data_IF_535289692002
#
_entry.id   IF_535289692002
#
_cell.length_a   1.000
_cell.length_b   1.000
_cell.length_c   1.000
_cell.angle_alpha   90.00
_cell.angle_beta   90.00
_cell.angle_gamma   90.00
#
_symmetry.space_group_name_H-M   'P 1'
#
loop_
_entity.id
_entity.type
_entity.pdbx_description
1 polymer ?
#
# COMPACT_ATOMS: atom_id res chain seq x y z
N UNK A 1 2.40 -26.41 36.10
CA UNK A 1 2.19 -25.14 34.75
C UNK A 1 0.68 -25.08 35.15
N UNK A 2 0.06 -23.59 35.88
CA UNK A 2 -0.78 -23.39 35.94
C UNK A 2 -1.79 -23.14 34.84
N UNK A 3 -2.51 -23.36 34.06
CA UNK A 3 -3.51 -23.15 33.21
C UNK A 3 -3.79 -21.81 33.00
N UNK A 4 -2.77 -20.59 32.85
CA UNK A 4 -3.63 -19.99 32.48
C UNK A 4 -4.67 -19.60 31.75
N UNK A 5 -6.24 -19.03 32.02
CA UNK A 5 -7.02 -19.38 31.13
C UNK A 5 -6.38 -17.91 29.92
N UNK A 6 -7.22 -18.16 28.81
CA UNK A 6 -6.81 -17.17 28.02
C UNK A 6 -7.89 -16.32 27.50
N UNK A 7 -7.27 -15.54 28.10
CA UNK A 7 -8.36 -14.17 28.13
C UNK A 7 -8.44 -12.93 26.86
N UNK A 8 -7.12 -13.26 26.05
CA UNK A 8 -7.52 -12.52 25.10
C UNK A 8 -6.82 -13.14 23.72
N UNK A 9 -7.40 -12.97 22.55
CA UNK A 9 -6.03 -13.34 21.18
C UNK A 9 -6.46 -13.01 20.07
N UNK A 10 -5.66 -12.20 19.55
CA UNK A 10 -5.44 -11.57 17.90
C UNK A 10 -4.75 -12.19 17.15
N UNK A 11 -4.77 -11.59 15.58
CA UNK A 11 -3.90 -11.80 14.62
C UNK A 11 -3.83 -9.85 14.66
N UNK A 12 -2.67 -10.00 14.63
CA UNK A 12 -2.10 -8.41 13.78
C UNK A 12 -1.61 -8.72 13.04
N UNK A 13 -1.94 -8.30 11.94
CA UNK A 13 -1.03 -8.28 10.76
C UNK A 13 -0.32 -6.64 10.39
N UNK A 14 1.00 -6.23 9.71
CA UNK A 14 1.67 -5.20 9.39
C UNK A 14 2.17 -4.74 8.41
N UNK A 15 2.43 -3.45 7.96
CA UNK A 15 3.01 -3.48 6.75
C UNK A 15 3.61 -2.19 7.10
N UNK A 16 5.05 -2.13 6.94
CA UNK A 16 5.54 -1.09 7.11
C UNK A 16 6.11 -0.31 5.97
N UNK A 17 6.13 1.00 5.57
CA UNK A 17 7.51 1.87 4.96
C UNK A 17 8.19 3.02 5.10
N UNK A 18 8.92 3.10 4.28
CA UNK A 18 9.49 4.01 4.77
C UNK A 18 10.64 5.31 3.71
N UNK A 19 10.92 5.71 4.24
CA UNK A 19 11.79 6.98 3.45
C UNK A 19 12.80 7.97 4.10
N UNK A 20 13.91 8.37 3.83
CA UNK A 20 14.80 9.69 3.58
C UNK A 20 14.57 11.01 3.32
N UNK A 21 13.13 10.92 2.18
CA UNK A 21 12.80 11.89 1.49
C UNK A 21 11.80 12.83 2.68
N UNK A 22 11.90 13.79 2.85
CA UNK A 22 10.99 14.44 3.70
C UNK A 22 9.58 14.57 3.16
N UNK A 23 9.09 15.01 4.53
CA UNK A 23 7.41 15.69 4.03
C UNK A 23 7.63 17.36 4.23
N UNK A 24 7.86 17.69 2.58
CA UNK A 24 8.03 18.87 2.32
C UNK A 24 8.95 20.28 2.87
N UNK A 25 9.83 20.11 3.52
CA UNK A 25 10.74 20.85 4.68
C UNK A 25 11.95 20.45 4.81
N UNK A 26 13.04 20.81 3.81
CA UNK A 26 14.54 20.11 4.28
C UNK A 26 15.60 21.13 5.43
N UNK A 27 14.49 22.12 6.15
CA UNK A 27 15.09 22.78 7.10
C UNK A 27 14.69 23.11 8.64
N UNK A 28 13.23 22.14 8.52
CA UNK A 28 12.58 21.54 9.93
C UNK A 28 13.18 20.16 10.61
N UNK A 29 14.53 20.65 10.95
CA UNK A 29 15.00 19.34 11.63
C UNK A 29 14.09 18.84 13.00
N UNK A 30 12.95 19.30 12.54
CA UNK A 30 12.06 18.87 13.76
C UNK A 30 11.40 17.17 13.47
N UNK A 31 11.88 16.52 14.94
CA UNK A 31 11.16 15.01 14.52
C UNK A 31 9.73 15.31 14.82
N UNK A 32 9.00 14.89 13.58
CA UNK A 32 7.65 14.52 13.42
C UNK A 32 7.19 13.77 15.07
N UNK A 33 6.50 14.48 16.02
CA UNK A 33 6.68 13.72 16.94
C UNK A 33 5.39 12.61 16.38
N UNK A 34 5.09 11.08 17.20
CA UNK A 34 4.63 10.63 16.97
C UNK A 34 3.19 11.05 17.00
N UNK A 35 2.26 10.88 16.18
CA UNK A 35 0.66 11.62 16.41
C UNK A 35 -0.02 9.73 16.48
N UNK A 36 -0.87 10.13 17.42
CA UNK A 36 -1.98 8.98 18.10
C UNK A 36 -2.29 8.02 16.64
N UNK A 37 -1.90 6.94 16.58
CA UNK A 37 -2.31 6.64 15.23
C UNK A 37 -3.31 6.41 14.54
N UNK A 38 -4.01 6.52 13.59
CA UNK A 38 -5.47 6.78 12.86
C UNK A 38 -6.28 5.63 12.68
N UNK A 39 -7.32 5.27 13.70
CA UNK A 39 -8.04 4.34 13.60
C UNK A 39 -9.19 4.23 12.98
N UNK A 40 -9.10 3.01 12.19
CA UNK A 40 -10.68 2.60 12.14
C UNK A 40 -11.01 1.20 12.59
N UNK A 41 -12.09 1.51 13.14
CA UNK A 41 -12.63 0.31 13.67
C UNK A 41 -13.63 -0.53 12.42
N UNK A 42 -14.11 -1.55 12.79
CA UNK A 42 -14.71 -2.80 11.44
C UNK A 42 -14.29 -2.41 10.00
N UNK A 43 -12.72 -2.61 10.13
CA UNK A 43 -12.41 -2.22 8.72
C UNK A 43 -11.27 -3.70 8.64
N UNK A 44 -11.00 -4.58 7.72
CA UNK A 44 -11.79 -3.89 6.28
C UNK A 44 -13.30 -4.69 6.75
N UNK A 45 -13.60 -5.53 8.06
CA UNK A 45 -15.37 -6.12 8.15
C UNK A 45 -15.25 -5.88 9.57
N UNK A 46 -16.44 -6.19 9.68
CA UNK A 46 -16.52 -6.32 11.86
C UNK A 46 -15.49 -7.51 12.50
N UNK A 47 -15.35 -7.29 13.65
CA UNK A 47 -14.03 -7.48 14.83
C UNK A 47 -12.43 -7.27 14.21
N UNK A 48 -12.80 -6.39 12.80
CA UNK A 48 -10.76 -5.92 12.27
C UNK A 48 -10.81 -4.31 12.79
N UNK A 49 -10.18 -4.10 13.34
CA UNK A 49 -9.42 -2.82 13.60
C UNK A 49 -8.06 -2.37 12.05
N UNK A 50 -8.17 -1.34 11.83
CA UNK A 50 -6.95 -0.60 11.14
C UNK A 50 -6.54 0.01 12.22
N UNK A 51 -4.91 0.15 12.22
CA UNK A 51 -4.23 1.55 12.84
C UNK A 51 -3.15 2.14 11.80
N UNK A 52 -3.23 2.92 11.46
CA UNK A 52 -2.17 3.73 10.43
C UNK A 52 -1.01 4.67 11.68
N UNK A 53 0.08 4.48 11.45
CA UNK A 53 0.99 5.27 12.36
C UNK A 53 2.29 5.72 11.40
N UNK A 54 2.34 7.09 12.06
CA UNK A 54 3.09 7.72 10.72
C UNK A 54 4.33 8.45 11.74
N UNK A 55 5.73 8.47 10.96
CA UNK A 55 6.78 8.92 11.58
C UNK A 55 7.59 7.96 12.47
N UNK A 56 7.68 7.60 13.56
CA UNK A 56 8.25 6.31 13.93
C UNK A 56 7.73 4.77 13.88
N UNK A 57 7.78 3.92 13.55
CA UNK A 57 7.29 2.41 14.23
C UNK A 57 7.11 2.45 15.79
N UNK A 58 5.79 2.09 15.72
CA UNK A 58 5.49 1.18 16.93
C UNK A 58 6.30 0.63 17.83
N UNK A 59 6.70 0.78 19.62
CA UNK A 59 7.58 -0.28 20.02
C UNK A 59 7.26 -1.32 20.14
N UNK A 60 5.57 -1.58 20.09
CA UNK A 60 5.27 -3.23 20.18
C UNK A 60 5.14 -4.06 18.94
N UNK A 61 5.32 -3.20 17.99
CA UNK A 61 5.52 -3.80 16.27
C UNK A 61 7.11 -3.75 16.21
N UNK A 62 7.88 -3.29 17.09
CA UNK A 62 8.75 -3.69 16.67
C UNK A 62 9.51 -4.80 17.71
N UNK A 63 9.44 -4.51 18.88
CA UNK A 63 9.51 -5.29 19.98
C UNK A 63 8.71 -6.87 19.16
N UNK A 64 7.55 -7.05 18.99
CA UNK A 64 7.12 -8.32 18.02
C UNK A 64 8.12 -8.49 17.16
N UNK A 65 8.39 -8.12 16.33
CA UNK A 65 9.48 -8.19 15.17
C UNK A 65 11.04 -8.36 15.38
N UNK A 66 11.51 -7.69 16.57
CA UNK A 66 12.65 -8.20 17.12
C UNK A 66 12.22 -10.42 17.58
N UNK A 67 11.31 -10.67 18.19
CA UNK A 67 10.91 -11.41 19.36
C UNK A 67 11.08 -12.31 18.16
N UNK A 68 10.21 -12.46 16.93
CA UNK A 68 10.39 -13.05 16.01
C UNK A 68 11.59 -13.20 15.08
N UNK A 69 12.32 -12.68 14.91
CA UNK A 69 13.75 -12.60 13.72
C UNK A 69 15.02 -13.79 15.36
N UNK A 70 14.59 -13.02 16.86
CA UNK A 70 15.02 -14.09 17.86
C UNK A 70 14.72 -15.52 17.61
N UNK A 71 13.75 -15.79 17.73
CA UNK A 71 12.98 -17.01 17.51
C UNK A 71 13.94 -17.84 16.46
N UNK A 72 13.75 -17.02 14.96
CA UNK A 72 14.59 -17.23 13.61
C UNK A 72 16.01 -17.56 13.96
N UNK A 73 16.76 -16.66 14.65
CA UNK A 73 18.37 -16.74 14.84
C UNK A 73 18.60 -18.00 15.46
N UNK A 74 17.59 -18.20 16.73
CA UNK A 74 17.77 -19.34 17.68
C UNK A 74 17.48 -21.15 17.06
N UNK A 75 16.79 -20.85 16.27
CA UNK A 75 16.04 -22.21 14.96
C UNK A 75 17.17 -22.43 14.36
N UNK A 76 18.08 -21.20 13.63
CA UNK A 76 18.92 -21.12 12.45
C UNK A 76 20.05 -21.60 13.27
N UNK A 77 20.70 -21.15 14.35
CA UNK A 77 22.27 -21.58 15.13
C UNK A 77 21.74 -23.29 15.50
N UNK A 78 20.57 -24.08 15.42
CA UNK A 78 20.47 -24.87 16.29
C UNK A 78 20.63 -25.92 14.74
N UNK A 79 19.88 -25.02 13.76
CA UNK A 79 19.92 -26.72 12.47
C UNK A 79 20.88 -26.66 12.61
N UNK A 80 22.21 -25.23 11.78
CA UNK A 80 23.22 -24.98 11.08
C UNK A 80 24.58 -25.51 12.04
N UNK A 81 24.45 -26.27 13.54
CA UNK A 81 25.60 -26.16 14.51
C UNK A 81 26.22 -25.05 15.03
N UNK A 82 25.78 -24.37 15.06
CA UNK A 82 26.24 -23.15 15.79
C UNK A 82 25.87 -23.52 17.43
N UNK A 83 26.52 -23.78 18.15
CA UNK A 83 26.21 -24.38 19.43
C UNK A 83 25.80 -23.05 19.98
N UNK A 84 24.23 -23.49 19.93
CA UNK A 84 23.19 -22.89 21.15
C UNK A 84 23.82 -23.32 22.54
N UNK A 85 23.77 -22.43 23.37
CA UNK A 85 24.24 -23.06 24.80
C UNK A 85 23.18 -23.29 25.02
N UNK A 86 22.82 -24.71 25.31
CA UNK A 86 21.73 -25.50 26.30
C UNK A 86 21.71 -25.02 27.63
N UNK A 87 22.73 -24.20 28.06
CA UNK A 87 22.46 -24.17 29.54
C UNK A 87 21.79 -23.09 30.33
N UNK A 88 21.57 -22.15 29.19
CA UNK A 88 20.67 -20.75 29.08
C UNK A 88 19.00 -21.29 29.66
N UNK A 89 18.84 -20.56 30.44
CA UNK A 89 17.06 -20.55 30.16
C UNK A 89 16.40 -20.41 28.70
N UNK A 90 15.18 -20.54 27.98
CA UNK A 90 14.74 -19.77 26.85
C UNK A 90 14.72 -18.87 26.87
N UNK A 91 14.63 -17.65 28.07
CA UNK A 91 14.38 -16.41 27.60
C UNK A 91 15.41 -15.86 27.66
N UNK A 92 16.56 -16.25 28.15
CA UNK A 92 18.37 -15.94 27.74
C UNK A 92 18.76 -15.85 26.64
N UNK A 93 18.67 -17.11 25.77
CA UNK A 93 18.42 -17.38 24.76
C UNK A 93 17.43 -16.08 23.41
N UNK A 94 16.35 -16.06 23.86
CA UNK A 94 15.64 -14.94 23.19
C UNK A 94 16.33 -13.77 23.39
N UNK A 95 16.85 -13.28 24.68
CA UNK A 95 17.00 -12.01 24.84
C UNK A 95 18.51 -11.78 24.00
N UNK A 96 19.22 -12.68 23.94
CA UNK A 96 20.78 -13.04 23.89
C UNK A 96 20.43 -12.32 22.46
N UNK A 97 19.75 -13.20 21.27
CA UNK A 97 19.68 -13.37 20.20
C UNK A 97 18.88 -12.08 20.03
N UNK A 98 17.88 -11.42 20.35
CA UNK A 98 17.01 -10.25 20.15
C UNK A 98 18.62 -9.03 20.17
N UNK A 99 19.44 -9.31 20.90
CA UNK A 99 20.84 -8.20 21.61
C UNK A 99 21.46 -8.60 20.01
N UNK A 100 21.88 -9.80 19.27
CA UNK A 100 22.56 -9.79 18.15
C UNK A 100 21.96 -9.38 17.30
N UNK A 101 20.61 -9.31 16.79
CA UNK A 101 19.82 -8.48 15.67
C UNK A 101 19.72 -7.49 15.96
N UNK A 102 20.34 -6.76 16.94
CA UNK A 102 19.85 -5.21 16.97
C UNK A 102 21.15 -4.57 16.68
N UNK A 103 22.47 -5.46 16.80
CA UNK A 103 23.51 -5.19 16.70
C UNK A 103 23.70 -5.24 14.85
N UNK A 104 22.86 -5.80 14.34
CA UNK A 104 23.09 -6.33 13.24
C UNK A 104 22.26 -5.57 12.05
N UNK A 105 21.41 -5.13 12.81
CA UNK A 105 20.26 -4.47 11.77
C UNK A 105 19.88 -2.95 12.46
N UNK A 106 20.20 -2.09 11.50
CA UNK A 106 19.13 -0.67 11.77
C UNK A 106 17.95 -0.39 10.82
N UNK A 107 17.12 -1.54 10.79
CA UNK A 107 16.01 -1.34 9.86
C UNK A 107 14.99 -0.51 10.58
N UNK A 108 14.62 -0.27 11.72
CA UNK A 108 14.16 0.69 12.48
C UNK A 108 14.89 2.20 12.19
N UNK A 109 15.90 2.31 12.86
CA UNK A 109 16.41 3.44 12.55
C UNK A 109 17.19 4.31 11.78
N UNK A 110 17.52 3.14 10.24
CA UNK A 110 18.24 3.96 9.39
C UNK A 110 17.14 4.36 8.38
N UNK A 111 15.81 5.19 8.56
CA UNK A 111 15.29 5.77 7.67
C UNK A 111 14.87 6.76 8.69
N UNK A 112 14.52 8.16 8.17
CA UNK A 112 13.63 9.01 9.14
C UNK A 112 12.18 9.16 9.24
N UNK A 113 11.86 8.89 8.37
CA UNK A 113 10.49 8.48 8.41
C UNK A 113 9.55 7.02 7.88
N UNK A 114 8.76 7.04 8.76
CA UNK A 114 8.06 5.63 8.49
C UNK A 114 6.41 5.70 8.37
N UNK A 115 6.18 4.71 7.94
CA UNK A 115 4.41 5.01 7.76
C UNK A 115 4.14 2.96 8.08
N UNK A 116 3.61 3.06 8.78
CA UNK A 116 3.12 1.26 9.63
C UNK A 116 1.39 1.07 9.16
N UNK A 117 0.96 0.57 8.42
CA UNK A 117 -0.44 0.16 8.53
C UNK A 117 -0.55 -1.20 9.58
N UNK A 118 -1.67 -1.21 10.51
CA UNK A 118 -1.99 -2.31 11.17
C UNK A 118 -3.16 -2.92 11.00
N UNK A 119 -3.19 -4.20 10.80
CA UNK A 119 -5.18 -4.55 11.44
C UNK A 119 -4.63 -5.31 12.13
N UNK A 120 -6.06 -5.22 13.01
CA UNK A 120 -5.92 -6.23 14.11
C UNK A 120 -7.20 -6.83 13.92
N UNK A 121 -7.14 -8.33 13.81
CA UNK A 121 -8.45 -9.29 14.38
C UNK A 121 -8.72 -9.18 15.53
N UNK A 122 -9.80 -9.62 16.65
CA UNK A 122 -10.16 -9.92 17.70
C UNK A 122 -10.52 -11.35 17.14
N UNK A 123 -9.89 -12.28 17.93
CA UNK A 123 -10.25 -13.80 18.04
C UNK A 123 -10.78 -14.08 18.96
N UNK A 124 -12.14 -14.78 18.91
CA UNK A 124 -13.38 -15.62 19.85
C UNK A 124 -12.29 -16.31 20.53
N UNK A 125 -11.61 -16.47 21.94
CA UNK A 125 -10.56 -17.13 22.48
C UNK A 125 -11.39 -18.49 22.68
N UNK A 126 -12.88 -18.51 22.93
CA UNK A 126 -13.57 -19.44 23.34
C UNK A 126 -13.41 -20.91 21.95
N UNK A 127 -13.10 -20.60 20.59
CA UNK A 127 -12.95 -21.50 19.60
C UNK A 127 -11.38 -22.46 20.00
N UNK A 128 -10.84 -21.44 21.47
CA UNK A 128 -9.29 -22.12 21.13
C UNK A 128 -9.16 -22.55 22.40
N UNK A 129 -10.39 -22.50 23.16
CA UNK A 129 -9.84 -23.26 24.85
C UNK A 129 -9.13 -24.44 24.91
N UNK A 130 -9.85 -25.06 23.52
CA UNK A 130 -9.26 -26.86 23.43
C UNK A 130 -7.75 -26.93 23.01
N UNK A 131 -6.98 -26.01 22.55
CA UNK A 131 -6.23 -25.84 22.04
C UNK A 131 -4.74 -25.75 23.54
N UNK A 132 -4.90 -26.90 23.46
CA UNK A 132 -3.11 -27.06 23.99
C UNK A 132 -2.09 -27.25 23.68
N UNK A 133 -1.51 -26.14 23.88
CA UNK A 133 -0.75 -25.98 22.63
C UNK A 133 1.07 -26.62 23.18
N UNK A 134 0.75 -27.42 24.33
CA UNK A 134 2.27 -28.33 24.62
C UNK A 134 2.24 -29.63 24.03
N UNK A 135 1.37 -30.27 22.89
CA UNK A 135 1.42 -31.05 22.00
C UNK A 135 1.45 -30.48 20.81
N UNK A 136 2.43 -31.31 19.61
CA UNK A 136 2.98 -30.96 18.36
C UNK A 136 1.57 -30.86 17.58
N UNK A 137 1.08 -32.03 17.78
CA UNK A 137 -0.08 -31.98 16.76
C UNK A 137 -1.54 -30.84 17.20
N UNK A 138 -1.56 -30.22 18.36
CA UNK A 138 -2.42 -29.23 18.67
C UNK A 138 -2.08 -27.74 17.83
N UNK A 139 -0.65 -27.85 18.21
CA UNK A 139 -0.18 -26.95 18.04
C UNK A 139 -0.16 -26.86 16.02
N UNK A 140 -0.05 -27.87 15.42
CA UNK A 140 -0.14 -28.16 13.92
C UNK A 140 -1.54 -28.05 13.59
N UNK A 141 -2.49 -28.57 14.14
CA UNK A 141 -4.50 -28.15 14.41
C UNK A 141 -4.29 -26.49 14.08
N UNK A 142 -3.85 -25.68 15.61
CA UNK A 142 -4.07 -24.53 15.92
C UNK A 142 -3.39 -23.79 14.08
N UNK A 143 -1.94 -24.09 13.87
CA UNK A 143 -1.10 -23.56 12.43
C UNK A 143 -2.10 -23.68 11.57
N UNK A 144 -2.73 -24.63 11.21
CA UNK A 144 -4.18 -25.06 10.30
C UNK A 144 -4.74 -24.60 9.93
N UNK A 145 -5.75 -23.86 11.16
CA UNK A 145 -6.50 -22.62 11.53
C UNK A 145 -6.47 -21.67 11.21
N UNK A 146 -5.38 -21.06 11.87
CA UNK A 146 -4.44 -19.72 11.30
C UNK A 146 -4.47 -19.73 9.97
N UNK A 147 -3.79 -20.65 9.15
CA UNK A 147 -3.17 -20.76 7.52
C UNK A 147 -4.62 -20.27 6.97
N UNK A 148 -6.02 -21.02 7.57
CA UNK A 148 -6.88 -21.00 6.86
C UNK A 148 -7.30 -19.67 7.03
N UNK A 149 -7.90 -18.64 8.20
CA UNK A 149 -8.34 -17.37 8.19
C UNK A 149 -7.24 -16.44 7.59
N UNK A 150 -5.92 -16.61 7.54
CA UNK A 150 -4.68 -15.83 6.46
C UNK A 150 -5.35 -15.96 5.14
N UNK A 151 -5.98 -17.33 4.28
CA UNK A 151 -6.35 -17.58 3.22
C UNK A 151 -7.42 -16.09 3.02
N UNK A 152 -8.51 -16.13 3.93
CA UNK A 152 -9.43 -16.00 3.45
C UNK A 152 -10.01 -14.56 3.49
N UNK A 153 -8.78 -13.87 4.04
CA UNK A 153 -8.84 -12.33 3.53
C UNK A 153 -7.46 -11.78 2.21
N UNK A 154 -7.94 -10.99 1.91
CA UNK A 154 -6.51 -10.33 0.62
C UNK A 154 -5.66 -9.29 1.26
N UNK A 155 -5.21 -9.64 2.50
CA UNK A 155 -4.41 -8.26 3.43
C UNK A 155 -3.22 -7.79 2.33
N UNK A 156 -2.99 -8.45 1.23
CA UNK A 156 -2.11 -7.25 0.29
C UNK A 156 -2.56 -6.48 -0.27
N UNK A 157 -3.83 -6.91 -0.82
CA UNK A 157 -4.70 -5.62 -1.69
C UNK A 157 -5.52 -4.78 -0.24
N UNK A 158 -5.66 -5.31 0.89
CA UNK A 158 -6.10 -4.32 1.79
C UNK A 158 -5.24 -3.27 2.00
N UNK A 159 -3.97 -3.66 2.27
CA UNK A 159 -2.78 -2.72 2.22
C UNK A 159 -2.54 -1.88 1.34
N UNK A 160 -2.46 -2.80 -0.12
CA UNK A 160 -2.30 -1.43 -1.23
C UNK A 160 -3.60 -0.84 -1.20
N UNK A 161 -4.56 -1.26 -0.98
CA UNK A 161 -5.59 0.11 -1.32
C UNK A 161 -5.55 1.39 0.06
N UNK A 162 -4.93 0.65 1.14
CA UNK A 162 -4.61 1.53 2.51
C UNK A 162 -3.60 2.94 1.55
N UNK A 163 -2.84 2.19 1.51
CA UNK A 163 -1.55 2.60 0.73
C UNK A 163 -1.94 3.50 -0.05
N UNK A 164 -2.13 3.47 -1.20
CA UNK A 164 -2.81 4.11 -2.49
C UNK A 164 -3.94 5.35 -1.49
N UNK A 165 -4.78 5.53 -1.22
CA UNK A 165 -5.63 6.00 -0.33
C UNK A 165 -4.27 7.33 0.61
N UNK A 166 -3.22 6.74 0.91
CA UNK A 166 -2.19 7.44 1.62
C UNK A 166 -1.36 8.23 0.30
N UNK A 167 -1.00 7.72 -0.58
CA UNK A 167 -0.63 8.40 -1.72
C UNK A 167 -1.64 10.20 -2.01
N UNK A 168 -2.39 10.06 -1.63
CA UNK A 168 -3.23 11.44 -2.11
C UNK A 168 -2.69 12.78 -1.11
N UNK A 169 -2.10 12.02 0.39
CA UNK A 169 -1.57 12.83 1.28
C UNK A 169 -0.15 13.01 1.37
N UNK A 170 0.20 12.00 1.03
CA UNK A 170 1.86 11.53 1.16
C UNK A 170 2.73 11.58 0.18
N UNK A 171 3.85 11.93 -0.33
CA UNK A 171 4.62 11.84 -1.15
C UNK A 171 4.90 9.95 -2.16
N UNK A 172 4.81 10.26 -3.10
CA UNK A 172 4.98 8.58 -3.90
C UNK A 172 6.85 8.36 -3.38
N UNK A 173 7.43 8.92 -2.89
CA UNK A 173 8.61 7.77 -2.31
C UNK A 173 8.77 7.36 -1.24
N UNK A 174 7.57 7.87 -0.17
CA UNK A 174 7.01 7.33 1.06
C UNK A 174 6.56 5.46 0.43
N UNK A 175 5.64 5.13 -0.23
CA UNK A 175 5.40 3.99 -0.66
C UNK A 175 6.00 3.04 -1.94
N UNK A 176 6.70 3.63 -2.34
CA UNK A 176 7.72 3.17 -3.05
C UNK A 176 9.19 1.73 -2.55
N UNK A 177 9.16 2.01 -1.20
CA UNK A 177 9.49 0.85 -0.21
C UNK A 177 9.09 0.50 0.96
N UNK A 178 8.47 -0.40 0.58
CA UNK A 178 8.32 -1.99 1.20
C UNK A 178 9.10 -2.30 1.92
N UNK A 179 9.30 -1.81 3.59
CA UNK A 179 10.42 -2.63 4.24
C UNK A 179 10.19 -3.87 4.80
N UNK A 180 8.65 -4.13 5.58
CA UNK A 180 8.22 -5.41 6.27
C UNK A 180 7.01 -5.66 5.74
N UNK A 181 6.41 -6.70 6.14
CA UNK A 181 5.21 -7.14 6.17
C UNK A 181 5.17 -8.46 6.94
N UNK A 182 4.46 -8.72 7.75
CA UNK A 182 4.73 -9.91 8.53
C UNK A 182 3.02 -9.85 9.25
N UNK A 183 2.84 -10.91 9.74
CA UNK A 183 1.84 -11.42 10.56
C UNK A 183 2.09 -11.80 11.85
N UNK A 184 1.58 -11.42 12.56
CA UNK A 184 1.66 -12.06 14.04
C UNK A 184 0.39 -12.73 14.49
N UNK A 185 0.22 -13.61 15.13
CA UNK A 185 -0.99 -14.49 16.52
C UNK A 185 -0.14 -13.73 17.80
N UNK A 186 -1.22 -13.16 18.14
CA UNK A 186 -1.23 -12.37 19.69
C UNK A 186 -2.41 -12.98 20.76
N UNK A 187 -1.62 -13.86 22.02
CA UNK A 187 -1.94 -14.52 22.90
C UNK A 187 -1.89 -14.02 24.34
N UNK A 188 -2.89 -13.21 25.29
CA UNK A 188 -2.70 -13.06 26.03
C UNK A 188 -1.52 -11.96 26.25
N UNK A 189 -1.28 -11.38 25.13
CA UNK A 189 -0.13 -10.01 24.70
C UNK A 189 1.38 -10.82 24.27
N UNK A 190 1.23 -12.22 24.81
CA UNK A 190 2.50 -13.22 24.13
C UNK A 190 2.37 -13.52 22.33
N UNK A 191 3.46 -13.46 21.84
CA UNK A 191 3.56 -13.54 20.06
C UNK A 191 4.11 -14.99 19.77
N UNK A 192 3.39 -15.68 18.93
CA UNK A 192 3.28 -17.09 18.39
C UNK A 192 3.76 -17.56 17.13
N UNK A 193 3.46 -16.46 15.98
CA UNK A 193 4.15 -17.01 15.16
C UNK A 193 4.27 -16.28 13.68
N UNK A 194 4.73 -16.42 12.37
CA UNK A 194 5.19 -15.66 10.96
C UNK A 194 4.48 -16.49 9.96
N UNK A 195 4.52 -16.18 8.54
CA UNK A 195 4.87 -16.73 7.69
C UNK A 195 5.71 -15.70 6.62
N UNK A 196 6.66 -15.81 5.84
CA UNK A 196 7.90 -14.96 5.75
C UNK A 196 7.38 -14.82 3.79
N UNK A 197 7.33 -12.87 4.27
CA UNK A 197 7.44 -12.43 2.54
C UNK A 197 8.45 -11.04 3.11
N UNK A 198 9.80 -11.73 2.19
CA UNK A 198 10.57 -10.72 2.16
C UNK A 198 10.43 -9.59 1.01
N UNK A 199 10.59 -8.51 1.16
CA UNK A 199 10.95 -7.68 0.15
C UNK A 199 11.86 -6.51 0.43
N UNK A 200 12.85 -5.69 -0.48
CA UNK A 200 13.52 -4.60 -0.50
C UNK A 200 13.37 -3.77 -1.40
N UNK A 201 13.17 -2.62 -1.06
CA UNK A 201 12.87 -1.50 -2.32
C UNK A 201 14.07 -0.48 -2.44
N UNK A 202 14.33 0.44 -3.27
CA UNK A 202 14.82 2.05 -3.28
C UNK A 202 14.58 2.77 -4.23
N UNK A 203 14.45 4.13 -3.90
CA UNK A 203 13.00 5.32 -4.82
C UNK A 203 13.80 6.21 -3.98
N UNK A 204 13.68 7.19 -4.75
CA UNK A 204 14.51 8.39 -4.78
C UNK A 204 13.17 9.76 -4.22
N UNK A 205 13.37 11.05 -4.22
CA UNK A 205 12.56 12.57 -3.73
C UNK A 205 11.70 12.79 -4.50
N UNK A 206 10.05 13.01 -3.91
CA UNK A 206 9.59 13.57 -4.62
C UNK A 206 8.52 14.61 -3.06
N UNK A 207 7.53 15.33 -3.28
CA UNK A 207 7.32 16.35 -2.38
C UNK A 207 5.80 16.33 -2.33
N UNK A 208 5.14 16.35 -0.86
CA UNK A 208 4.03 15.79 0.10
C UNK A 208 3.43 16.57 0.56
N UNK A 209 2.08 16.61 0.78
CA UNK A 209 1.93 17.28 2.23
C UNK A 209 2.12 17.15 3.76
N UNK A 210 2.30 17.67 4.82
CA UNK A 210 2.49 17.74 5.77
C UNK A 210 1.31 17.13 6.71
N UNK A 211 1.51 16.26 7.31
CA UNK A 211 1.01 15.21 8.38
C UNK A 211 -0.48 15.80 9.20
N UNK A 212 0.07 16.90 9.51
CA UNK A 212 -0.89 17.52 10.30
C UNK A 212 -1.67 18.69 9.63
N UNK A 213 -1.68 18.90 8.79
CA UNK A 213 -2.97 19.15 7.22
C UNK A 213 -3.80 18.20 6.94
N UNK A 214 -3.63 16.80 7.05
CA UNK A 214 -3.98 15.85 6.69
C UNK A 214 -5.66 15.80 7.38
N UNK A 215 -6.97 16.01 6.35
CA UNK A 215 -8.27 15.52 6.89
C UNK A 215 -8.44 14.25 6.85
N UNK A 216 -8.58 13.74 8.45
CA UNK A 216 -8.67 12.08 8.58
C UNK A 216 -9.86 11.55 8.33
N UNK A 217 -11.09 12.23 8.70
CA UNK A 217 -12.38 12.15 8.77
C UNK A 217 -12.89 12.03 6.68
N UNK A 218 -11.99 12.42 6.03
CA UNK A 218 -12.22 12.41 4.80
C UNK A 218 -11.28 11.31 4.45
N UNK A 219 -9.84 10.88 4.49
CA UNK A 219 -9.03 9.78 4.35
C UNK A 219 -9.80 8.74 4.99
N UNK A 220 -10.48 8.69 6.29
CA UNK A 220 -10.96 7.39 6.26
C UNK A 220 -12.59 7.36 5.68
N UNK A 221 -12.97 7.94 4.94
CA UNK A 221 -13.85 8.08 4.21
C UNK A 221 -13.56 7.33 2.77
N UNK A 222 -12.35 7.66 2.27
CA UNK A 222 -11.80 7.69 1.24
C UNK A 222 -11.71 6.20 1.38
N UNK A 223 -10.50 5.68 2.21
CA UNK A 223 -10.13 4.39 2.71
C UNK A 223 -11.17 3.11 2.41
N UNK A 224 -12.62 3.15 3.18
CA UNK A 224 -13.99 2.90 3.10
C UNK A 224 -14.19 2.31 1.74
N UNK A 225 -14.86 3.34 0.97
CA UNK A 225 -15.04 3.36 -0.41
C UNK A 225 -13.87 3.10 -1.24
N UNK A 226 -13.11 3.15 -1.01
CA UNK A 226 -11.88 2.04 -2.09
C UNK A 226 -11.83 0.49 -1.35
N UNK A 227 -11.84 0.09 -0.19
CA UNK A 227 -12.42 -1.22 -0.61
C UNK A 227 -13.19 -1.66 -0.70
N UNK A 228 -14.50 -1.27 -1.17
CA UNK A 228 -15.99 -1.21 -1.70
C UNK A 228 -15.49 -1.36 -3.13
N UNK A 229 -14.95 -0.98 -3.79
CA UNK A 229 -14.36 -0.75 -5.11
C UNK A 229 -13.65 -1.35 -6.05
N UNK A 230 -14.47 -2.72 -6.94
CA UNK A 230 -13.18 -3.42 -7.34
C UNK A 230 -12.75 -3.23 -8.36
N UNK A 231 -13.12 -1.53 -9.39
CA UNK A 231 -12.23 -1.46 -10.16
C UNK A 231 -11.19 -0.63 -9.76
N UNK A 232 -11.24 0.30 -8.66
CA UNK A 232 -10.16 0.82 -8.06
C UNK A 232 -9.01 -0.44 -7.62
N UNK A 233 -8.99 -2.12 -7.26
CA UNK A 233 -8.30 -2.93 -6.98
C UNK A 233 -6.94 -2.88 -8.37
N UNK A 234 -7.68 -3.09 -9.11
CA UNK A 234 -6.63 -2.85 -10.90
C UNK A 234 -5.80 -1.99 -10.92
N UNK A 235 -6.31 -0.63 -10.17
CA UNK A 235 -5.48 0.75 -10.76
C UNK A 235 -4.54 0.36 -9.63
N UNK A 236 -4.94 0.06 -8.21
CA UNK A 236 -4.08 0.08 -7.03
C UNK A 236 -3.13 -0.74 -7.28
N UNK A 237 -3.34 -2.16 -8.24
CA UNK A 237 -2.28 -3.34 -8.32
C UNK A 237 -1.20 -2.48 -9.00
N UNK A 238 -1.43 -2.09 -9.94
CA UNK A 238 -0.81 -1.76 -11.36
C UNK A 238 0.39 -0.36 -10.68
N UNK A 239 -0.49 0.27 -9.63
CA UNK A 239 0.07 1.98 -9.34
C UNK A 239 1.22 1.32 -8.04
N UNK A 240 0.72 0.33 -7.35
CA UNK A 240 1.65 -0.22 -6.34
C UNK A 240 2.80 -1.49 -6.84
N UNK A 241 2.70 -2.01 -7.73
CA UNK A 241 3.79 -3.02 -8.79
C UNK A 241 4.84 -1.80 -9.25
N UNK A 242 4.31 -0.84 -9.86
CA UNK A 242 4.95 0.07 -10.12
C UNK A 242 6.26 0.80 -9.77
N UNK A 243 5.17 1.33 -8.41
CA UNK A 243 6.10 2.03 -6.89
C UNK A 243 7.57 0.85 -6.83
N UNK A 244 7.07 0.28 -6.51
CA UNK A 244 7.91 -1.03 -6.20
C UNK A 244 8.60 -2.02 -6.92
N UNK A 245 8.52 -1.98 -8.63
CA UNK A 245 9.92 -2.11 -9.35
C UNK A 245 10.90 -1.33 -9.46
N UNK A 246 12.05 -2.55 -9.54
CA UNK A 246 13.14 -1.68 -9.72
C UNK A 246 14.35 -1.16 -11.09
N UNK A 247 13.21 -2.74 -12.01
CA UNK A 247 13.78 -2.63 -12.99
C UNK A 247 13.08 -1.38 -14.17
N UNK A 248 13.72 -0.29 -14.80
CA UNK A 248 12.84 0.58 -15.42
C UNK A 248 11.97 0.61 -16.41
N UNK A 249 12.16 -0.19 -17.50
CA UNK A 249 11.47 -0.93 -18.52
C UNK A 249 10.25 -1.33 -17.78
N UNK A 250 10.62 -2.58 -16.46
CA UNK A 250 8.96 -3.02 -16.12
C UNK A 250 8.16 -1.54 -15.65
N UNK A 251 9.05 -0.84 -14.66
CA UNK A 251 8.12 0.29 -13.96
C UNK A 251 7.62 0.68 -15.05
N UNK A 252 8.28 1.55 -16.00
CA UNK A 252 7.32 2.04 -17.15
C UNK A 252 6.35 1.51 -17.84
N UNK A 253 6.38 0.07 -17.99
CA UNK A 253 5.01 -1.06 -18.17
C UNK A 253 4.07 -0.83 -17.62
N UNK A 254 4.33 -1.17 -16.14
CA UNK A 254 3.44 -1.29 -15.17
C UNK A 254 2.78 -0.14 -14.91
N UNK A 255 3.45 1.39 -14.81
CA UNK A 255 2.71 2.20 -14.75
C UNK A 255 1.55 2.66 -15.96
N UNK A 256 2.55 2.56 -17.46
CA UNK A 256 1.75 1.99 -18.80
C UNK A 256 0.50 1.90 -18.68
N UNK A 257 0.20 0.81 -17.77
CA UNK A 257 -1.10 -0.82 -17.46
C UNK A 257 -1.75 0.02 -16.49
N UNK A 258 -1.35 0.57 -15.46
CA UNK A 258 -1.93 1.27 -14.40
C UNK A 258 -2.65 2.74 -15.05
N UNK A 259 -2.45 3.38 -16.05
CA UNK A 259 -2.38 4.34 -16.76
C UNK A 259 -3.62 4.13 -17.70
N UNK A 260 -3.30 2.75 -18.54
CA UNK A 260 -4.27 2.76 -19.49
C UNK A 260 -5.96 2.29 -18.90
N UNK A 261 -5.45 1.49 -17.66
CA UNK A 261 -6.75 0.96 -16.74
C UNK A 261 -7.54 1.73 -16.28
N UNK A 262 -6.55 3.56 -15.63
CA UNK A 262 -7.23 4.87 -14.85
C UNK A 262 -8.32 4.93 -16.14
N UNK A 263 -7.56 5.18 -17.24
CA UNK A 263 -8.28 5.75 -18.48
C UNK A 263 -9.73 5.24 -19.25
N UNK A 264 -9.61 3.44 -19.09
CA UNK A 264 -10.47 3.00 -19.75
C UNK A 264 -12.01 3.27 -18.48
N UNK A 265 -11.54 2.69 -17.11
CA UNK A 265 -12.28 2.87 -15.70
C UNK A 265 -13.03 4.74 -15.77
N UNK A 266 -12.27 5.29 -16.03
CA UNK A 266 -12.64 6.81 -15.59
C UNK A 266 -13.41 7.42 -16.54
N UNK A 267 -13.39 6.92 -18.04
CA UNK A 267 -14.22 6.96 -18.73
C UNK A 267 -15.56 6.19 -18.74
N UNK A 268 -15.38 4.86 -18.14
CA UNK A 268 -16.86 4.95 -17.89
C UNK A 268 -17.62 5.53 -16.78
N UNK A 269 -16.65 5.85 -16.19
CA UNK A 269 -17.75 6.70 -14.84
C UNK A 269 -18.34 8.00 -15.92
N UNK A 270 -17.24 8.38 -15.85
CA UNK A 270 -17.95 10.27 -16.95
C UNK A 270 -18.92 10.08 -17.98
N UNK A 271 -18.72 8.54 -18.59
CA UNK A 271 -19.30 8.52 -20.31
C UNK A 271 -21.15 8.37 -19.26
N UNK A 272 -21.22 7.91 -18.27
CA UNK A 272 -22.29 7.09 -18.13
C UNK A 272 -23.14 8.64 -17.11
N UNK A 273 -22.29 9.40 -16.47
CA UNK A 273 -22.39 10.45 -15.62
C UNK A 273 -22.93 11.40 -16.83
N UNK A 274 -22.27 11.54 -18.36
CA UNK A 274 -22.53 12.68 -18.68
C UNK A 274 -23.95 12.65 -19.53
N UNK A 275 -24.72 10.89 -19.24
CA UNK A 275 -26.30 11.24 -20.13
C UNK A 275 -26.99 11.22 -19.17
N UNK A 276 -26.68 12.07 -17.72
CA UNK A 276 -28.10 12.23 -16.90
C UNK A 276 -27.61 13.44 -15.92
N UNK A 277 -26.68 14.19 -16.29
CA UNK A 277 -26.35 15.27 -15.54
C UNK A 277 -25.11 16.82 -15.70
N UNK A 278 -24.42 16.45 -16.86
CA UNK A 278 -22.91 17.49 -17.05
C UNK A 278 -23.86 18.74 -18.05
N UNK A 279 -24.79 18.13 -18.69
CA UNK A 279 -25.16 19.32 -19.80
C UNK A 279 -26.28 20.62 -19.41
N UNK A 280 -26.75 20.51 -18.14
CA UNK A 280 -27.20 21.45 -17.53
C UNK A 280 -27.03 22.44 -16.11
N UNK A 281 -26.12 22.75 -15.66
CA UNK A 281 -25.31 23.50 -14.04
C UNK A 281 -24.71 23.69 -13.87
N UNK A 282 -23.59 23.74 -14.95
CA UNK A 282 -21.87 24.20 -14.75
C UNK A 282 -22.13 25.96 -14.97
N UNK A 283 -22.48 26.97 -14.45
CA UNK A 283 -22.13 28.50 -14.26
C UNK A 283 -20.48 28.14 -14.68
N UNK A 284 -20.23 28.62 -15.99
CA UNK A 284 -18.91 29.02 -16.16
C UNK A 284 -18.71 28.15 -17.42
N UNK A 285 -18.64 26.99 -18.12
CA UNK A 285 -19.27 26.07 -19.18
C UNK A 285 -19.06 27.24 -20.51
N UNK A 286 -18.30 27.55 -20.90
CA UNK A 286 -17.48 27.94 -21.86
C UNK A 286 -17.86 27.00 -23.61
N UNK A 287 -18.69 26.42 -23.86
CA UNK A 287 -18.79 25.46 -24.99
C UNK A 287 -18.04 25.34 -25.95
N UNK A 288 -17.42 27.20 -26.29
CA UNK A 288 -16.47 27.15 -27.28
C UNK A 288 -14.71 26.52 -26.62
N UNK A 289 -14.62 26.32 -25.64
CA UNK A 289 -13.65 25.61 -25.00
C UNK A 289 -13.50 24.42 -24.70
N UNK A 290 -14.57 23.45 -24.47
CA UNK A 290 -14.97 21.73 -24.47
C UNK A 290 -14.87 21.29 -25.85
N UNK A 291 -13.58 20.87 -26.52
CA UNK A 291 -13.15 19.47 -27.13
C UNK A 291 -13.77 19.42 -28.47
N UNK A 292 -13.57 20.06 -29.38
CA UNK A 292 -13.95 19.63 -30.94
C UNK A 292 -14.60 18.12 -31.00
N UNK A 293 -14.19 17.61 -30.33
CA UNK A 293 -14.59 15.68 -30.64
C UNK A 293 -15.76 15.30 -30.60
N UNK A 294 -16.69 15.62 -30.20
CA UNK A 294 -18.28 14.79 -29.91
C UNK A 294 -19.06 15.52 -31.58
N UNK A 295 -18.93 15.46 -32.66
CA UNK A 295 -19.42 15.27 -33.69
C UNK A 295 -20.64 13.78 -32.95
N UNK A 296 -22.07 13.90 -33.32
CA UNK A 296 -22.77 13.10 -32.52
C UNK A 296 -22.82 11.85 -33.15
N UNK A 297 -21.76 11.27 -34.14
CA UNK A 297 -21.90 10.20 -34.74
C UNK A 297 -20.83 8.94 -34.19
N UNK A 298 -20.88 8.96 -32.93
CA UNK A 298 -19.55 8.43 -32.66
C UNK A 298 -20.73 7.45 -31.65
N UNK A 299 -21.18 6.65 -32.87
CA UNK A 299 -22.56 5.35 -32.22
C UNK A 299 -21.88 3.90 -31.47
N UNK A 300 -20.78 3.94 -31.40
CA UNK A 300 -19.94 2.83 -30.71
C UNK A 300 -18.65 3.15 -29.85
N UNK A 301 -19.35 4.11 -28.86
CA UNK A 301 -18.48 4.48 -27.58
C UNK A 301 -17.19 3.38 -27.21
N UNK A 302 -17.30 1.92 -27.49
CA UNK A 302 -16.50 1.00 -27.59
C UNK A 302 -15.08 1.22 -28.13
N UNK A 303 -15.14 1.82 -29.73
CA UNK A 303 -14.86 1.64 -30.43
C UNK A 303 -13.42 2.98 -30.44
N UNK A 304 -13.53 3.52 -29.34
CA UNK A 304 -12.99 4.98 -29.34
C UNK A 304 -11.45 4.25 -29.23
N UNK A 305 -10.53 5.01 -29.43
CA UNK A 305 -8.89 4.91 -29.36
C UNK A 305 -8.79 5.03 -27.88
N UNK A 306 -7.66 4.53 -27.16
CA UNK A 306 -7.61 4.86 -25.42
C UNK A 306 -6.75 6.32 -25.46
N UNK A 307 -5.92 7.02 -26.81
CA UNK A 307 -5.85 8.65 -26.75
C UNK A 307 -7.17 9.49 -26.67
N UNK A 308 -8.35 9.10 -27.67
CA UNK A 308 -9.44 10.09 -27.56
C UNK A 308 -10.02 9.76 -26.12
N UNK A 309 -9.87 8.60 -25.72
CA UNK A 309 -10.48 8.33 -24.12
C UNK A 309 -9.92 9.20 -23.13
N UNK A 310 -8.59 9.38 -23.38
CA UNK A 310 -7.97 10.09 -22.52
C UNK A 310 -8.02 11.68 -22.84
N UNK A 311 -8.11 11.82 -24.14
CA UNK A 311 -8.76 13.64 -24.13
C UNK A 311 -10.00 14.31 -23.72
N UNK A 312 -10.83 13.08 -23.89
CA UNK A 312 -12.17 13.46 -22.96
C UNK A 312 -11.61 13.50 -21.53
N UNK A 313 -11.18 12.60 -20.59
CA UNK A 313 -11.58 12.69 -19.27
C UNK A 313 -10.42 14.26 -19.28
N UNK A 314 -9.26 14.32 -19.81
CA UNK A 314 -8.63 15.33 -19.52
C UNK A 314 -9.27 16.68 -19.67
N UNK A 315 -9.76 16.76 -20.41
CA UNK A 315 -10.75 17.86 -21.00
C UNK A 315 -12.17 18.02 -19.98
N UNK A 316 -12.48 16.95 -18.51
CA UNK A 316 -13.39 16.74 -17.98
C UNK A 316 -12.72 17.38 -16.70
N UNK A 317 -11.82 16.63 -16.29
CA UNK A 317 -11.22 16.66 -14.82
C UNK A 317 -10.38 17.65 -14.89
N UNK A 318 -9.17 18.06 -15.96
CA UNK A 318 -7.70 19.00 -16.04
C UNK A 318 -8.22 20.49 -17.42
N UNK A 319 -9.22 20.89 -17.30
CA UNK A 319 -9.06 21.84 -18.67
C UNK A 319 -8.21 22.85 -18.53
N UNK A 320 -7.45 23.12 -17.32
CA UNK A 320 -6.62 24.20 -17.26
C UNK A 320 -4.97 23.67 -18.13
N UNK A 321 -4.49 22.56 -17.74
CA UNK A 321 -3.19 21.51 -18.39
C UNK A 321 -3.62 20.75 -19.59
N UNK A 322 -4.97 20.55 -20.15
CA UNK A 322 -5.12 19.92 -20.94
C UNK A 322 -4.44 19.82 -22.06
N UNK A 323 -3.82 20.45 -22.74
CA UNK A 323 -3.11 20.18 -23.70
C UNK A 323 -1.58 20.00 -23.47
N UNK A 324 -1.07 20.11 -21.77
CA UNK A 324 0.20 19.04 -21.60
C UNK A 324 0.24 18.03 -21.75
N UNK A 325 -1.56 17.95 -20.55
CA UNK A 325 -1.74 16.41 -20.16
C UNK A 325 -1.57 15.12 -21.53
N UNK A 326 -2.40 15.94 -22.41
CA UNK A 326 -2.27 14.99 -23.64
C UNK A 326 -1.23 14.62 -24.37
N UNK A 327 -0.61 15.66 -24.53
CA UNK A 327 0.53 15.63 -24.94
C UNK A 327 1.43 14.40 -24.36
N UNK A 328 1.71 14.57 -22.93
CA UNK A 328 2.93 13.84 -22.15
C UNK A 328 1.53 11.94 -22.20
N UNK A 329 1.08 12.32 -22.27
CA UNK A 329 -0.17 11.21 -22.97
C UNK A 329 0.50 10.51 -23.80
N UNK A 330 0.37 11.22 -25.20
CA UNK A 330 0.93 10.62 -26.46
C UNK A 330 2.53 10.09 -26.28
N UNK A 331 2.71 11.23 -25.35
CA UNK A 331 4.43 10.52 -25.65
C UNK A 331 4.86 8.88 -24.70
N UNK A 332 3.97 9.14 -23.67
CA UNK A 332 4.09 7.69 -23.10
C UNK A 332 3.56 6.87 -24.03
N UNK A 333 2.27 6.94 -24.46
CA UNK A 333 1.83 5.88 -25.34
C UNK A 333 2.48 5.43 -26.87
N UNK A 334 3.40 6.45 -26.89
CA UNK A 334 4.04 6.19 -28.38
C UNK A 334 5.04 5.20 -27.81
N UNK A 335 5.90 5.77 -26.46
CA UNK A 335 6.85 4.90 -26.24
C UNK A 335 6.51 3.40 -25.74
N UNK A 336 5.34 3.17 -25.45
CA UNK A 336 4.90 2.40 -24.73
C UNK A 336 5.16 1.05 -25.80
N UNK A 337 4.05 1.94 -27.06
CA UNK A 337 4.23 1.06 -28.84
C UNK A 337 5.66 0.72 -29.18
N UNK A 338 5.90 2.04 -29.07
CA UNK A 338 7.78 1.66 -29.79
C UNK A 338 8.22 -0.03 -28.85
N UNK A 339 8.36 0.12 -27.52
CA UNK A 339 8.65 -1.27 -26.61
C UNK A 339 7.73 -2.71 -27.51
N UNK A 340 6.97 -2.26 -27.70
CA UNK A 340 5.74 -3.57 -28.18
C UNK A 340 6.08 -4.09 -29.48
N UNK A 341 6.40 -3.25 -30.56
CA UNK A 341 7.66 -3.38 -31.25
C UNK A 341 8.47 -3.85 -31.46
N UNK A 342 9.63 -3.90 -30.38
CA UNK A 342 11.19 -4.63 -30.28
C UNK A 342 11.72 -3.33 -30.65
N UNK A 343 11.47 -1.99 -30.58
CA UNK A 343 12.12 -0.70 -30.48
C UNK A 343 12.87 -0.55 -29.91
N UNK A 344 14.53 -1.07 -29.68
CA UNK A 344 15.45 -0.67 -28.70
C UNK A 344 15.11 0.96 -28.26
N UNK A 345 14.58 1.83 -27.32
CA UNK A 345 14.63 2.61 -26.61
C UNK A 345 16.10 2.71 -25.94
N UNK A 346 16.43 3.68 -25.44
CA UNK A 346 17.39 3.67 -24.22
C UNK A 346 16.22 4.52 -22.94
N UNK A 347 16.95 3.55 -22.10
CA UNK A 347 16.17 3.57 -20.32
C UNK A 347 16.24 4.93 -20.18
N UNK A 348 17.18 6.21 -20.49
CA UNK A 348 16.87 7.69 -20.20
C UNK A 348 16.37 8.17 -20.72
N UNK A 349 15.31 7.79 -22.16
CA UNK A 349 14.88 8.33 -23.14
C UNK A 349 13.18 8.09 -22.55
N UNK A 350 12.89 6.89 -21.71
CA UNK A 350 11.72 6.61 -20.49
C UNK A 350 11.32 7.76 -20.09
N UNK A 351 9.40 8.54 -20.83
CA UNK A 351 9.21 9.52 -19.60
C UNK A 351 7.98 9.51 -18.81
N UNK A 352 9.05 8.98 -17.94
CA UNK A 352 8.63 8.36 -16.06
C UNK A 352 8.39 9.75 -15.45
N UNK A 353 8.64 11.18 -15.80
CA UNK A 353 8.59 12.42 -15.34
C UNK A 353 7.61 12.58 -15.57
N UNK A 354 6.58 12.60 -16.99
CA UNK A 354 5.58 12.84 -17.72
C UNK A 354 4.08 11.59 -17.05
N UNK A 355 4.98 10.28 -17.31
CA UNK A 355 4.24 9.22 -16.73
C UNK A 355 3.62 9.59 -15.30
N UNK A 356 4.50 9.87 -14.47
CA UNK A 356 3.94 10.38 -12.98
C UNK A 356 3.50 11.36 -12.26
N UNK A 357 3.59 12.29 -13.07
CA UNK A 357 2.28 14.06 -13.37
C UNK A 357 1.02 13.41 -13.72
N UNK A 358 1.31 12.68 -14.51
CA UNK A 358 -0.33 12.15 -15.18
C UNK A 358 -0.91 10.79 -14.28
N UNK A 359 -0.12 10.12 -13.91
CA UNK A 359 -0.78 8.96 -12.77
C UNK A 359 -0.79 9.77 -11.65
N UNK A 360 -0.23 10.61 -11.12
CA UNK A 360 -0.38 11.06 -9.86
C UNK A 360 -2.17 11.99 -9.71
N UNK A 361 -2.04 12.95 -10.51
CA UNK A 361 -3.20 13.71 -10.81
C UNK A 361 -4.31 13.38 -10.97
N UNK A 362 -4.52 12.06 -12.05
CA UNK A 362 -5.97 11.49 -12.72
C UNK A 362 -6.25 10.50 -11.53
N UNK A 363 -4.86 9.66 -10.53
CA UNK A 363 -5.54 8.58 -9.74
C UNK A 363 -5.80 9.08 -8.32
N UNK A 364 -5.51 10.78 -7.80
CA UNK A 364 -6.12 11.65 -6.77
C UNK A 364 -7.41 11.91 -7.51
N UNK A 365 -7.41 12.18 -8.52
CA UNK A 365 -9.02 12.76 -9.52
C UNK A 365 -10.21 11.89 -8.75
N UNK A 366 -9.58 10.44 -9.53
CA UNK A 366 -10.71 9.23 -9.34
C UNK A 366 -10.64 9.10 -8.10
N UNK A 367 -10.35 9.15 -7.01
CA UNK A 367 -10.86 8.92 -5.87
C UNK A 367 -11.61 9.80 -5.61
N UNK A 368 -11.80 11.06 -5.50
CA UNK A 368 -12.83 12.00 -5.50
C UNK A 368 -14.63 11.64 -6.16
N UNK A 369 -14.33 10.90 -7.21
CA UNK A 369 -15.64 10.74 -7.81
C UNK A 369 -16.19 8.89 -7.49
N UNK A 370 -14.91 8.09 -6.53
CA UNK A 370 -15.65 7.08 -6.40
C UNK A 370 -16.08 6.90 -4.59
#
# INVERSE_FOLDING_TARGET
>A
MENKSCESAKIVVFRIYATNTYYHDPESSNEIIPIEPLCINAFPEDGYKLKCYFGKVPEDIISAKETVDGIDLIRFKATFGNSVDMSKSSEELLRDSIAEIRLHTDRFTKFKWYTTIVIEEKIDVHEYENFNLDTTAQYQKFLNHFKKGLKELPYTEIFDKVAFCLLKEFDNSFFSKQLVENYFFVVNETIFFRNPGIFSGIGDLSVGKKYESVDHEQLISVMRSALQNELLSKIVHWRMAMLNEKDKWKKFLFGFFCMEILTNETFKIFEKSQSETYLKESEGYDESKVTPLFDSNFEDTNRMTLAIKFCFIAGTLNPEHYSDDVNDFIKCKKTRDDMSHGNILKVNELPFNELNRILDFYTTEILKHI
#
